data_IF_435867809482
#
_entry.id   IF_435867809482
#
_cell.length_a   1.000
_cell.length_b   1.000
_cell.length_c   1.000
_cell.angle_alpha   90.00
_cell.angle_beta   90.00
_cell.angle_gamma   90.00
#
_symmetry.space_group_name_H-M   'P 1'
#
loop_
_entity.id
_entity.type
_entity.pdbx_description
1 polymer ?
#
# COMPACT_ATOMS: atom_id res chain seq x y z
N UNK A 1 34.07 -7.93 4.61
CA UNK A 1 33.24 -9.41 4.06
C UNK A 1 33.25 -9.86 3.02
N UNK A 2 33.79 -11.01 2.55
CA UNK A 2 33.91 -11.56 1.16
C UNK A 2 32.98 -12.55 0.28
N UNK A 3 32.22 -12.18 -0.56
CA UNK A 3 31.32 -12.76 -1.20
C UNK A 3 31.56 -13.40 -2.63
N UNK A 4 31.68 -14.60 -2.43
CA UNK A 4 32.39 -15.74 -3.74
C UNK A 4 30.87 -16.37 -3.73
N UNK A 5 30.80 -16.25 -5.20
CA UNK A 5 29.42 -17.27 -6.10
C UNK A 5 30.06 -18.48 -6.50
N UNK A 6 29.98 -19.70 -5.83
CA UNK A 6 30.05 -20.82 -6.30
C UNK A 6 29.73 -21.41 -7.70
N UNK A 7 28.80 -20.91 -8.35
CA UNK A 7 28.02 -21.03 -9.45
C UNK A 7 28.52 -20.20 -10.65
N UNK A 8 29.20 -19.24 -10.46
CA UNK A 8 29.73 -18.14 -11.57
C UNK A 8 31.02 -17.94 -11.14
N UNK A 9 31.76 -18.83 -10.88
CA UNK A 9 33.23 -18.43 -10.74
C UNK A 9 33.71 -16.69 -10.70
N UNK A 10 33.05 -16.01 -10.20
CA UNK A 10 33.29 -14.46 -9.64
C UNK A 10 34.23 -14.04 -8.79
N UNK A 11 35.38 -13.72 -9.01
CA UNK A 11 36.08 -13.83 -7.73
C UNK A 11 35.83 -12.18 -7.77
N UNK A 12 35.29 -11.93 -6.54
CA UNK A 12 35.20 -10.31 -6.46
C UNK A 12 36.34 -9.66 -5.30
N UNK A 13 37.55 -10.39 -5.58
CA UNK A 13 38.50 -9.82 -4.58
C UNK A 13 39.82 -9.58 -5.63
N UNK A 14 38.97 -10.16 -6.85
CA UNK A 14 40.27 -9.38 -7.88
C UNK A 14 39.92 -8.32 -9.00
N UNK A 15 40.44 -7.05 -9.54
CA UNK A 15 40.21 -5.81 -10.04
C UNK A 15 38.96 -6.12 -10.91
N UNK A 16 38.69 -7.17 -11.92
CA UNK A 16 38.15 -7.75 -12.81
C UNK A 16 36.99 -7.64 -12.02
N UNK A 17 37.06 -8.88 -11.19
CA UNK A 17 35.48 -9.46 -10.13
C UNK A 17 34.72 -8.25 -9.56
N UNK A 18 35.36 -7.18 -8.94
CA UNK A 18 34.97 -5.84 -8.13
C UNK A 18 34.25 -5.24 -9.30
N UNK A 19 34.92 -4.46 -10.85
CA UNK A 19 34.12 -4.26 -11.59
C UNK A 19 32.78 -5.14 -12.07
N UNK A 20 33.15 -6.29 -12.21
CA UNK A 20 31.85 -6.63 -13.04
C UNK A 20 31.08 -6.62 -11.47
N UNK A 21 30.80 -6.88 -10.29
CA UNK A 21 30.12 -7.16 -9.34
C UNK A 21 29.53 -5.17 -9.38
N UNK A 22 29.84 -4.14 -9.48
CA UNK A 22 29.46 -3.17 -9.54
C UNK A 22 28.44 -3.19 -10.66
N UNK A 23 29.07 -3.56 -11.86
CA UNK A 23 28.23 -3.50 -13.60
C UNK A 23 26.66 -3.98 -13.10
N UNK A 24 27.27 -5.45 -12.57
CA UNK A 24 25.78 -6.14 -12.29
C UNK A 24 25.16 -5.15 -11.33
N UNK A 25 25.15 -4.80 -10.02
CA UNK A 25 24.59 -4.34 -8.94
C UNK A 25 24.07 -2.42 -9.79
N UNK A 26 24.34 -2.15 -10.78
CA UNK A 26 24.13 -0.74 -11.27
C UNK A 26 23.01 -1.58 -12.50
N UNK A 27 23.09 -2.49 -13.00
CA UNK A 27 21.92 -3.12 -14.15
C UNK A 27 20.74 -3.62 -13.00
N UNK A 28 20.72 -4.01 -11.96
CA UNK A 28 19.85 -4.37 -11.15
C UNK A 28 19.14 -2.84 -10.72
N UNK A 29 20.00 -2.17 -9.88
CA UNK A 29 19.34 -0.88 -10.34
C UNK A 29 18.66 -0.50 -11.07
N UNK A 30 19.15 0.18 -12.64
CA UNK A 30 18.29 0.30 -13.67
C UNK A 30 16.84 -0.54 -13.75
N UNK A 31 17.15 -2.18 -13.60
CA UNK A 31 16.05 -3.07 -13.68
C UNK A 31 14.73 -2.57 -12.68
N UNK A 32 15.07 -2.45 -11.36
CA UNK A 32 13.91 -1.59 -10.64
C UNK A 32 13.09 -0.69 -10.45
N UNK A 33 14.23 0.09 -11.45
CA UNK A 33 13.78 1.57 -11.48
C UNK A 33 13.16 1.64 -13.04
N UNK A 34 13.23 0.63 -14.07
CA UNK A 34 12.30 0.68 -15.18
C UNK A 34 10.86 0.13 -14.68
N UNK A 35 11.18 -1.08 -13.79
CA UNK A 35 10.02 -1.86 -13.15
C UNK A 35 8.77 -0.95 -12.51
N UNK A 36 9.45 -0.20 -11.59
CA UNK A 36 8.36 1.23 -10.96
C UNK A 36 8.38 1.70 -11.87
N UNK A 37 8.48 2.37 -12.93
CA UNK A 37 7.68 3.15 -13.82
C UNK A 37 6.80 3.08 -14.45
N UNK A 38 7.50 1.54 -15.20
CA UNK A 38 6.28 0.79 -15.62
C UNK A 38 5.03 0.71 -14.65
N UNK A 39 5.53 0.20 -13.38
CA UNK A 39 3.75 0.13 -12.85
C UNK A 39 3.25 2.14 -12.31
N UNK A 40 4.10 2.98 -12.19
CA UNK A 40 3.37 3.92 -12.00
C UNK A 40 2.54 4.50 -13.52
N UNK A 41 3.10 4.28 -14.59
CA UNK A 41 2.15 4.55 -15.91
C UNK A 41 0.97 3.95 -15.93
N UNK A 42 1.38 2.13 -15.25
CA UNK A 42 0.09 1.43 -15.27
C UNK A 42 -0.91 1.57 -14.55
N UNK A 43 -0.62 2.37 -13.03
CA UNK A 43 -1.69 3.21 -12.11
C UNK A 43 -2.12 4.20 -12.23
N UNK A 44 -1.34 4.93 -13.21
CA UNK A 44 -1.93 6.54 -14.03
C UNK A 44 -3.27 6.24 -14.87
N UNK A 45 -2.65 4.48 -15.80
CA UNK A 45 -3.86 4.34 -16.57
C UNK A 45 -5.14 3.87 -16.44
N UNK A 46 -4.79 3.20 -15.47
CA UNK A 46 -5.68 2.16 -14.50
C UNK A 46 -6.90 3.59 -13.40
N UNK A 47 -6.18 4.53 -12.85
CA UNK A 47 -6.71 5.78 -12.56
C UNK A 47 -7.27 6.41 -13.27
N UNK A 48 -7.09 7.03 -14.95
CA UNK A 48 -7.51 7.48 -15.59
C UNK A 48 -9.22 6.33 -16.52
N UNK A 49 -8.85 5.31 -16.24
CA UNK A 49 -9.74 4.59 -16.50
C UNK A 49 -11.23 4.30 -15.13
N UNK A 50 -10.78 5.07 -14.27
CA UNK A 50 -12.07 5.42 -13.20
C UNK A 50 -11.57 4.40 -12.03
N UNK A 51 -10.62 3.25 -12.28
CA UNK A 51 -10.48 2.38 -11.03
C UNK A 51 -9.34 3.06 -10.16
N UNK A 52 -10.11 3.36 -9.09
CA UNK A 52 -9.83 3.65 -7.64
C UNK A 52 -8.96 2.72 -6.66
N UNK A 53 -7.96 2.12 -6.88
CA UNK A 53 -6.83 1.36 -6.53
C UNK A 53 -7.03 1.36 -4.87
N UNK A 54 -6.55 0.96 -3.98
CA UNK A 54 -6.35 1.14 -2.20
C UNK A 54 -7.65 -0.25 -1.79
N UNK A 55 -7.47 0.13 -0.50
CA UNK A 55 -8.16 -0.64 0.45
C UNK A 55 -9.76 -0.01 0.30
N UNK A 56 -10.94 -0.91 -0.26
CA UNK A 56 -12.17 -0.59 -0.16
C UNK A 56 -12.50 -0.55 0.62
N UNK A 57 -13.50 0.56 1.20
CA UNK A 57 -14.00 1.03 2.34
C UNK A 57 -15.10 -0.26 2.96
N UNK A 58 -14.72 -0.05 4.39
CA UNK A 58 -15.29 -0.95 5.28
C UNK A 58 -16.36 -0.92 5.84
N UNK A 59 -16.74 0.67 5.62
CA UNK A 59 -18.19 0.91 6.05
C UNK A 59 -18.82 1.43 5.11
N UNK A 60 -20.52 1.22 4.37
CA UNK A 60 -21.28 1.70 3.36
C UNK A 60 -21.73 3.38 3.95
N UNK A 61 -22.45 3.72 2.87
CA UNK A 61 -22.62 5.05 2.78
C UNK A 61 -24.26 5.08 3.86
N UNK A 62 -24.91 3.83 3.75
CA UNK A 62 -25.63 3.16 4.70
C UNK A 62 -25.65 3.47 5.95
N UNK A 63 -24.59 2.56 6.83
CA UNK A 63 -23.97 2.63 7.74
C UNK A 63 -23.76 3.90 8.31
N UNK A 64 -22.79 4.82 7.52
CA UNK A 64 -23.00 6.11 8.29
C UNK A 64 -23.77 7.11 8.60
N UNK A 65 -24.67 6.89 7.22
CA UNK A 65 -25.76 7.63 7.63
C UNK A 65 -26.87 7.18 8.93
N UNK A 66 -27.27 6.21 8.76
CA UNK A 66 -27.85 5.70 10.37
C UNK A 66 -27.36 5.93 11.03
N UNK A 67 -26.14 6.15 11.56
CA UNK A 67 -24.95 6.08 12.36
C UNK A 67 -24.94 7.90 12.99
N UNK A 68 -25.12 8.26 11.57
CA UNK A 68 -25.25 10.16 12.11
C UNK A 68 -26.71 10.31 12.59
N UNK A 69 -27.90 9.75 11.88
CA UNK A 69 -29.31 10.02 12.17
C UNK A 69 -29.05 9.99 13.87
N UNK A 70 -29.03 8.33 13.97
CA UNK A 70 -29.18 8.07 15.61
C UNK A 70 -27.99 8.85 16.62
N UNK A 71 -26.94 9.33 16.10
CA UNK A 71 -26.42 10.45 16.79
C UNK A 71 -27.27 11.96 16.68
N UNK A 72 -27.66 12.39 16.00
CA UNK A 72 -28.60 14.06 15.97
C UNK A 72 -29.61 13.58 16.59
N UNK A 73 -30.37 12.48 16.90
CA UNK A 73 -31.77 12.21 17.97
C UNK A 73 -31.24 11.86 19.26
N UNK A 74 -29.85 11.90 19.52
CA UNK A 74 -29.18 11.76 20.99
C UNK A 74 -29.88 11.13 21.84
N UNK A 75 -31.07 10.20 21.60
CA UNK A 75 -31.83 9.54 22.88
C UNK A 75 -30.18 8.14 23.48
N UNK A 76 -29.35 7.60 22.21
CA UNK A 76 -28.39 6.66 22.33
C UNK A 76 -26.81 7.18 22.31
N UNK A 77 -26.33 6.02 23.66
CA UNK A 77 -25.17 5.91 23.85
C UNK A 77 -23.98 5.83 22.37
N UNK A 78 -22.83 6.62 22.36
CA UNK A 78 -22.17 6.24 21.26
C UNK A 78 -21.80 4.99 21.30
N UNK A 79 -21.54 4.12 22.14
CA UNK A 79 -21.07 2.63 21.77
C UNK A 79 -22.63 1.88 21.71
N UNK A 80 -23.41 2.27 21.55
CA UNK A 80 -24.76 1.73 21.71
C UNK A 80 -25.17 1.93 19.73
N UNK A 81 -25.07 3.08 19.90
CA UNK A 81 -25.22 3.12 17.79
C UNK A 81 -24.06 2.70 17.63
N UNK A 82 -22.86 2.27 17.83
CA UNK A 82 -21.37 1.70 16.91
C UNK A 82 -21.93 -0.04 16.91
N UNK A 83 -22.77 -0.43 18.24
CA UNK A 83 -22.85 -2.21 18.09
C UNK A 83 -24.13 -2.15 17.30
N UNK A 84 -24.98 -1.29 17.08
CA UNK A 84 -26.48 -1.18 16.68
C UNK A 84 -25.92 -1.07 14.37
N UNK A 85 -25.16 -0.35 14.43
CA UNK A 85 -24.37 -0.27 13.10
C UNK A 85 -23.76 -1.07 12.33
N UNK A 86 -22.75 -1.65 13.57
CA UNK A 86 -21.97 -2.62 13.37
C UNK A 86 -20.70 -2.14 12.74
N UNK A 87 -19.95 -1.32 13.52
CA UNK A 87 -19.16 0.18 13.09
C UNK A 87 -18.26 -0.22 14.35
N UNK A 88 -17.18 -0.09 14.62
CA UNK A 88 -16.22 0.19 15.54
C UNK A 88 -16.38 1.93 15.67
N UNK A 89 -15.53 2.06 17.01
CA UNK A 89 -15.92 3.11 17.82
C UNK A 89 -15.08 4.23 17.01
N UNK A 90 -13.47 4.01 16.67
CA UNK A 90 -12.81 4.47 15.87
C UNK A 90 -12.85 5.11 14.53
N UNK A 91 -13.90 3.83 13.70
CA UNK A 91 -14.39 4.76 12.51
C UNK A 91 -15.68 5.21 12.84
N UNK A 92 -16.67 5.65 13.64
CA UNK A 92 -17.80 5.88 14.35
C UNK A 92 -16.85 7.77 13.74
N UNK A 93 -15.89 7.93 15.25
CA UNK A 93 -15.53 9.19 15.32
C UNK A 93 -14.93 9.68 13.84
N UNK A 94 -14.28 8.70 12.93
CA UNK A 94 -13.73 9.20 11.63
C UNK A 94 -14.50 9.65 10.91
N UNK A 95 -15.84 9.14 10.74
CA UNK A 95 -17.04 9.38 9.81
C UNK A 95 -18.29 10.13 10.50
N UNK A 96 -18.75 10.33 11.61
CA UNK A 96 -19.70 10.71 11.90
C UNK A 96 -19.32 12.09 13.03
N UNK A 97 -18.14 11.78 14.06
CA UNK A 97 -17.40 13.08 14.68
C UNK A 97 -16.52 14.25 13.93
#
# INVERSE_FOLDING_TARGET
MELGSLKEQIDTASAMGKFFFRMTASIAELERDIIRERTLTGLATARARGRRGGRKKSITEGQKLEAKRLADEGEMSITDICEKVGISRASYYRLVG
#
